data_IF_733984187248
#
_entry.id   IF_733984187248
#
_cell.length_a   1.000
_cell.length_b   1.000
_cell.length_c   1.000
_cell.angle_alpha   90.00
_cell.angle_beta   90.00
_cell.angle_gamma   90.00
#
_symmetry.space_group_name_H-M   'P 1'
#
loop_
_entity.id
_entity.type
_entity.pdbx_description
1 polymer ?
#
# COMPACT_ATOMS: atom_id res chain seq x y z
N UNK A 1 31.49 6.73 20.69
CA UNK A 1 30.33 6.06 19.94
C UNK A 1 29.91 5.53 18.71
N UNK A 2 30.62 4.42 18.40
CA UNK A 2 30.60 3.75 16.82
C UNK A 2 28.98 3.20 16.39
N UNK A 3 28.44 3.76 15.78
CA UNK A 3 27.13 3.43 15.43
C UNK A 3 27.26 1.93 14.47
N UNK A 4 26.84 1.01 15.31
CA UNK A 4 26.56 -0.63 14.55
C UNK A 4 26.48 -0.82 13.47
N UNK A 5 26.99 -0.51 12.49
CA UNK A 5 27.19 -0.49 10.57
C UNK A 5 26.09 -2.04 10.13
N UNK A 6 26.04 -3.06 10.86
CA UNK A 6 25.89 -4.19 10.82
C UNK A 6 24.42 -4.47 10.75
N UNK A 7 23.79 -3.58 11.80
CA UNK A 7 22.40 -3.63 11.88
C UNK A 7 21.21 -3.11 10.78
N UNK A 8 21.85 -2.04 9.87
CA UNK A 8 21.57 -1.06 8.63
C UNK A 8 21.46 -2.19 7.53
N UNK A 9 22.09 -2.76 6.97
CA UNK A 9 21.76 -3.96 5.84
C UNK A 9 20.57 -4.56 5.50
N UNK A 10 19.92 -5.45 6.93
CA UNK A 10 19.13 -6.03 7.06
C UNK A 10 17.87 -5.06 6.82
N UNK A 11 17.37 -4.05 7.00
CA UNK A 11 16.61 -3.08 6.76
C UNK A 11 16.36 -2.83 5.58
N UNK A 12 17.72 -2.10 4.66
CA UNK A 12 17.36 -1.87 3.29
C UNK A 12 17.34 -2.92 2.31
N UNK A 13 17.96 -4.17 2.73
CA UNK A 13 17.44 -4.93 2.22
C UNK A 13 15.80 -5.62 1.94
N UNK A 14 15.32 -5.80 2.94
CA UNK A 14 13.95 -5.70 3.14
C UNK A 14 13.11 -4.79 2.49
N UNK A 15 13.47 -3.60 2.39
CA UNK A 15 12.91 -2.70 2.10
C UNK A 15 12.82 -2.66 0.51
N UNK A 16 14.60 -2.87 0.07
CA UNK A 16 14.64 -2.98 -1.25
C UNK A 16 14.09 -3.96 -1.83
N UNK A 17 13.75 -5.25 -1.59
CA UNK A 17 13.13 -6.67 -1.63
C UNK A 17 11.54 -6.26 -2.05
N UNK A 18 11.17 -5.21 -0.68
CA UNK A 18 9.58 -5.09 -0.83
C UNK A 18 9.43 -4.04 -2.06
N UNK A 19 10.55 -2.97 -2.57
CA UNK A 19 10.05 -2.44 -3.95
C UNK A 19 10.51 -3.31 -5.09
N UNK A 20 10.87 -4.08 -5.15
CA UNK A 20 10.97 -4.91 -6.44
C UNK A 20 10.13 -5.57 -6.62
N UNK A 21 9.31 -6.60 -5.42
CA UNK A 21 8.40 -7.09 -5.52
C UNK A 21 7.06 -6.16 -6.21
N UNK A 22 6.93 -5.07 -5.21
CA UNK A 22 6.08 -3.87 -5.55
C UNK A 22 6.15 -3.49 -6.90
N UNK A 23 7.25 -2.76 -7.51
CA UNK A 23 7.47 -2.85 -8.90
C UNK A 23 6.67 -4.02 -10.20
N UNK A 24 7.09 -4.86 -9.64
CA UNK A 24 6.41 -5.97 -10.65
C UNK A 24 4.89 -6.13 -10.76
N UNK A 25 4.49 -5.56 -9.74
CA UNK A 25 2.76 -5.08 -9.78
C UNK A 25 2.90 -4.25 -10.97
N UNK A 26 2.52 -4.64 -12.09
CA UNK A 26 2.29 -3.69 -13.47
C UNK A 26 0.78 -3.17 -13.20
N UNK A 27 0.34 -2.01 -11.99
CA UNK A 27 -0.94 -1.64 -12.00
C UNK A 27 -1.05 -0.24 -12.86
N UNK A 28 -1.46 -0.09 -13.57
CA UNK A 28 -1.90 1.00 -14.73
C UNK A 28 -1.43 1.91 -14.10
N UNK A 29 -1.77 2.55 -13.24
CA UNK A 29 -1.96 4.28 -12.26
C UNK A 29 -1.26 3.97 -11.35
N UNK A 30 -1.30 5.69 -10.46
CA UNK A 30 -0.52 6.00 -9.60
C UNK A 30 -1.27 5.47 -8.37
N UNK A 31 -0.25 5.14 -7.68
CA UNK A 31 -0.83 3.99 -6.40
C UNK A 31 0.22 3.83 -5.08
N UNK A 32 -0.12 3.42 -4.34
CA UNK A 32 1.10 3.66 -3.33
C UNK A 32 0.37 2.33 -1.80
N UNK A 33 1.34 2.07 -1.55
CA UNK A 33 0.90 1.38 -0.17
C UNK A 33 0.50 1.87 0.89
N UNK A 34 -0.53 1.20 1.30
CA UNK A 34 -1.66 2.04 2.61
C UNK A 34 -2.20 0.95 3.26
N UNK A 35 -2.52 1.16 4.45
CA UNK A 35 -3.21 0.57 5.16
C UNK A 35 -5.09 0.96 5.69
N UNK A 36 -6.05 0.30 6.41
CA UNK A 36 -6.80 0.67 6.27
C UNK A 36 -6.85 1.27 8.10
N UNK A 37 -7.30 2.49 7.92
CA UNK A 37 -7.58 2.66 9.40
C UNK A 37 -8.78 2.93 10.13
N UNK A 38 -8.47 2.06 11.20
CA UNK A 38 -9.78 2.29 12.22
C UNK A 38 -10.19 3.42 12.71
N UNK A 39 -12.03 3.49 13.07
CA UNK A 39 -12.22 4.14 13.28
C UNK A 39 -12.66 4.87 14.84
N UNK A 40 -12.05 3.95 15.53
CA UNK A 40 -11.85 4.27 17.35
C UNK A 40 -10.75 3.02 18.21
N UNK A 41 -10.08 3.59 19.59
CA UNK A 41 -9.24 2.42 20.28
C UNK A 41 -8.28 1.53 20.07
N UNK A 42 -8.34 0.55 19.10
CA UNK A 42 -7.37 -0.31 18.45
C UNK A 42 -6.32 0.15 17.73
N UNK A 43 -5.60 1.04 18.32
CA UNK A 43 -4.51 1.93 17.58
C UNK A 43 -2.96 1.45 18.00
N UNK A 44 -3.53 0.63 19.01
CA UNK A 44 -2.30 -0.26 19.90
C UNK A 44 -2.11 -1.42 19.46
N UNK A 45 -2.90 -2.38 18.43
CA UNK A 45 -2.73 -3.24 17.82
C UNK A 45 -2.20 -3.05 15.96
N UNK A 46 -0.90 -2.65 16.63
CA UNK A 46 -0.22 -2.88 14.64
C UNK A 46 0.06 -3.81 14.12
N UNK A 47 0.50 -4.46 15.10
CA UNK A 47 1.01 -6.10 14.67
C UNK A 47 -0.28 -6.43 13.40
N UNK A 48 0.03 -6.88 12.65
CA UNK A 48 -0.54 -7.31 11.51
C UNK A 48 -1.55 -6.97 10.19
N UNK A 49 -1.42 -6.21 10.36
CA UNK A 49 -2.44 -4.88 9.69
C UNK A 49 -1.50 -5.51 7.93
N UNK A 50 -2.78 -6.07 7.21
CA UNK A 50 -3.05 -5.89 5.80
C UNK A 50 -2.58 -4.75 4.88
N UNK A 51 -1.23 -4.81 4.21
CA UNK A 51 -1.01 -3.82 3.62
C UNK A 51 -1.48 -3.84 2.41
N UNK A 52 -2.49 -2.91 1.55
CA UNK A 52 -3.33 -2.62 0.59
C UNK A 52 -2.55 -1.52 -0.39
N UNK A 53 -3.26 -1.94 -1.64
CA UNK A 53 -3.00 -0.82 -2.88
C UNK A 53 -4.07 -0.26 -2.70
N UNK A 54 -3.60 1.09 -2.56
CA UNK A 54 -4.62 2.42 -2.64
C UNK A 54 -4.36 2.92 -4.19
N UNK A 55 -5.13 3.87 -4.53
CA UNK A 55 -5.53 4.34 -5.85
C UNK A 55 -5.13 5.71 -5.80
N UNK A 56 -4.03 6.36 -6.31
CA UNK A 56 -3.98 7.56 -6.29
C UNK A 56 -4.60 8.79 -7.60
N UNK A 57 -4.95 7.50 -8.88
CA UNK A 57 -5.52 8.06 -10.16
C UNK A 57 -7.06 6.76 -10.08
N UNK A 58 -7.60 7.50 -11.26
CA UNK A 58 -9.15 6.60 -11.53
C UNK A 58 -8.12 5.45 -12.21
N UNK A 59 -8.87 4.09 -12.10
CA UNK A 59 -8.51 2.88 -13.32
C UNK A 59 -10.20 3.10 -13.90
N UNK A 60 -9.83 3.24 -15.41
CA UNK A 60 -11.25 2.68 -16.19
C UNK A 60 -10.90 1.72 -17.10
N UNK A 61 -10.78 0.48 -17.15
CA UNK A 61 -10.55 -0.60 -18.00
C UNK A 61 -11.49 -0.98 -18.64
N UNK A 62 -12.80 -0.59 -19.27
CA UNK A 62 -13.93 -1.72 -19.58
C UNK A 62 -15.07 -1.85 -18.39
N UNK A 63 -15.18 -2.81 -18.17
CA UNK A 63 -16.05 -2.92 -16.72
C UNK A 63 -15.12 -2.56 -15.72
N UNK A 64 -14.29 -2.90 -15.24
CA UNK A 64 -13.05 -2.11 -14.44
C UNK A 64 -12.81 -0.98 -13.68
N UNK A 65 -13.77 -0.57 -13.07
CA UNK A 65 -13.84 0.99 -12.80
C UNK A 65 -13.39 0.86 -10.96
N UNK A 66 -12.44 2.11 -10.94
CA UNK A 66 -12.23 1.90 -9.36
C UNK A 66 -11.70 3.29 -9.16
N UNK A 67 -12.14 4.30 -8.01
CA UNK A 67 -11.97 5.60 -8.11
C UNK A 67 -10.59 5.99 -7.12
N UNK A 68 -10.02 6.74 -7.62
CA UNK A 68 -9.00 7.81 -6.54
C UNK A 68 -9.38 7.53 -4.80
N UNK A 69 -8.63 7.16 -4.19
CA UNK A 69 -8.88 6.82 -2.84
C UNK A 69 -9.07 5.41 -2.94
N UNK A 70 -10.19 4.87 -3.55
CA UNK A 70 -10.25 3.40 -3.40
C UNK A 70 -8.96 2.81 -3.12
N UNK A 71 -9.29 1.65 -2.05
CA UNK A 71 -8.10 0.52 -2.19
C UNK A 71 -8.84 -0.48 -3.81
N UNK A 72 -7.22 -1.36 -4.26
CA UNK A 72 -8.03 -2.26 -5.73
C UNK A 72 -8.85 -3.26 -5.32
N UNK A 73 -8.69 -3.70 -4.03
CA UNK A 73 -9.21 -4.57 -3.60
C UNK A 73 -10.96 -4.00 -2.84
N UNK A 74 -11.24 -2.89 -3.04
CA UNK A 74 -12.59 -2.55 -2.27
C UNK A 74 -12.72 -2.82 -0.77
N UNK A 75 -11.21 -2.80 -0.12
CA UNK A 75 -11.82 -2.68 1.39
C UNK A 75 -12.17 -1.56 1.63
N UNK A 76 -13.37 -1.50 3.02
CA UNK A 76 -14.33 -0.88 3.26
C UNK A 76 -12.94 -0.09 4.42
N UNK A 77 -13.61 1.64 3.75
CA UNK A 77 -13.04 2.38 4.45
C UNK A 77 -13.90 2.80 5.82
N UNK A 78 -13.60 2.72 7.34
CA UNK A 78 -14.27 2.99 8.12
C UNK A 78 -14.36 4.59 8.82
N UNK A 79 -13.39 4.91 8.38
CA UNK A 79 -12.69 6.50 8.90
C UNK A 79 -12.15 7.00 8.04
N UNK A 80 -13.79 7.78 6.54
CA UNK A 80 -13.24 8.75 5.73
C UNK A 80 -12.19 9.57 6.18
N UNK A 81 -12.43 10.65 6.80
CA UNK A 81 -11.56 11.38 7.42
C UNK A 81 -10.44 11.82 7.39
N UNK A 82 -9.99 10.26 8.15
CA UNK A 82 -8.33 9.93 8.80
C UNK A 82 -7.83 9.51 7.49
N UNK A 83 -8.46 8.21 6.53
CA UNK A 83 -8.43 7.89 5.42
C UNK A 83 -7.77 8.89 4.35
N UNK A 84 -8.34 10.07 3.97
CA UNK A 84 -8.34 11.17 3.14
C UNK A 84 -6.80 11.81 3.41
N UNK A 85 -6.91 12.23 4.49
CA UNK A 85 -5.75 12.87 5.82
C UNK A 85 -4.49 11.84 5.49
N UNK A 86 -4.39 10.92 5.58
CA UNK A 86 -2.73 9.77 6.10
C UNK A 86 -2.93 8.93 5.23
N UNK A 87 -3.79 8.71 4.14
CA UNK A 87 -3.61 7.70 3.05
C UNK A 87 -3.53 8.24 1.59
N UNK A 88 -4.07 9.39 1.13
CA UNK A 88 -4.99 9.79 0.09
C UNK A 88 -3.25 10.74 -0.35
N UNK A 89 -2.69 11.46 0.02
CA UNK A 89 -1.62 12.04 0.17
C UNK A 89 -0.33 11.28 -0.92
N UNK A 90 -0.36 12.65 -2.15
CA UNK A 90 0.96 12.00 -3.05
C UNK A 90 2.05 12.01 -2.39
N UNK A 91 2.17 12.72 -1.26
CA UNK A 91 3.40 12.87 -0.29
C UNK A 91 3.76 11.28 0.09
N UNK A 92 5.30 11.29 -0.55
CA UNK A 92 5.90 9.89 -0.25
C UNK A 92 4.81 8.67 -0.66
N UNK A 93 4.26 9.13 -2.19
CA UNK A 93 3.74 7.56 -2.69
C UNK A 93 4.59 6.47 -3.06
N UNK A 94 5.69 6.89 -3.71
CA UNK A 94 7.06 6.04 -3.79
C UNK A 94 7.65 5.36 -2.83
N UNK A 95 8.20 6.24 -1.65
CA UNK A 95 8.44 5.96 -0.45
C UNK A 95 7.60 4.56 0.25
N UNK A 96 6.43 4.72 0.29
CA UNK A 96 5.29 3.75 0.37
C UNK A 96 5.34 2.55 0.11
N UNK A 97 6.42 2.19 -1.36
CA UNK A 97 6.25 0.90 -1.67
C UNK A 97 7.43 0.48 -1.21
N UNK A 98 8.43 0.62 -0.29
CA UNK A 98 9.68 0.51 0.90
C UNK A 98 8.99 -0.62 1.40
N UNK A 99 7.28 -1.13 1.57
CA UNK A 99 6.67 -1.90 2.51
C UNK A 99 5.63 -2.49 1.55
N UNK A 100 5.88 -3.97 1.50
CA UNK A 100 5.19 -4.95 0.74
C UNK A 100 4.10 -5.16 0.93
N UNK A 101 3.14 -4.89 -0.22
CA UNK A 101 1.74 -5.30 -0.28
C UNK A 101 1.72 -7.01 0.31
N UNK A 102 0.80 -6.97 1.22
CA UNK A 102 0.37 -8.34 1.75
C UNK A 102 -1.21 -8.66 1.86
N UNK A 103 -2.23 -7.41 1.26
CA UNK A 103 -3.40 -8.02 0.69
C UNK A 103 -3.48 -9.25 -0.20
N UNK A 104 -3.80 -9.87 0.16
CA UNK A 104 -3.84 -11.40 -0.53
C UNK A 104 -4.90 -10.71 -2.30
N UNK A 105 -6.16 -10.11 -1.48
CA UNK A 105 -7.02 -9.66 -2.98
C UNK A 105 -6.53 -8.82 -3.77
N UNK A 106 -5.73 -7.64 -2.95
CA UNK A 106 -5.02 -6.37 -3.91
C UNK A 106 -3.75 -7.48 -4.99
N UNK A 107 -3.06 -8.40 -4.13
CA UNK A 107 -2.37 -9.46 -5.53
C UNK A 107 -3.02 -10.37 -6.19
N UNK A 108 -4.19 -10.60 -5.90
CA UNK A 108 -5.27 -11.43 -6.97
C UNK A 108 -5.77 -10.85 -8.07
N UNK A 109 -5.98 -10.09 -7.76
CA UNK A 109 -6.80 -8.77 -8.92
C UNK A 109 -5.53 -8.13 -9.49
N UNK A 110 -4.39 -7.51 -9.35
CA UNK A 110 -3.17 -7.03 -10.15
C UNK A 110 -2.60 -8.46 -10.68
N UNK A 111 -2.48 -9.90 -10.35
CA UNK A 111 -1.54 -10.61 -11.00
C UNK A 111 -3.19 -10.65 -12.21
N UNK A 112 -4.48 -11.51 -12.21
CA UNK A 112 -5.46 -11.69 -13.19
C UNK A 112 -5.79 -10.82 -14.06
N UNK A 113 -5.13 -8.60 -13.98
CA UNK A 113 -5.32 -8.20 -14.95
C UNK A 113 -4.17 -7.43 -15.38
N UNK A 114 -2.99 -7.45 -15.06
CA UNK A 114 -1.96 -6.70 -15.66
C UNK A 114 -0.70 -7.32 -15.60
N UNK A 115 -0.45 -8.82 -14.88
CA UNK A 115 0.42 -9.84 -14.90
C UNK A 115 0.46 -10.98 -16.12
#
# INVERSE_FOLDING_TARGET
>A
MALNLNALRPVEAIRAAALAFNKALRIPVRWRVAERIPSASRYLSQKNRAQHVLLLEDINEGRFKRKRGEFLCKARITNPAAHERLNVSDIDADKSKRVKVSCQKCLEIARKRWQ
#
